data_IF_630939229364
#
_entry.id   IF_630939229364
#
_cell.length_a   1.000
_cell.length_b   1.000
_cell.length_c   1.000
_cell.angle_alpha   90.00
_cell.angle_beta   90.00
_cell.angle_gamma   90.00
#
_symmetry.space_group_name_H-M   'P 1'
#
loop_
_entity.id
_entity.type
_entity.pdbx_description
1 polymer ?
#
# COMPACT_ATOMS: atom_id res chain seq x y z
N UNK A 1 -7.37 -24.15 -6.46
CA UNK A 1 -8.87 -23.66 -7.87
C UNK A 1 -8.29 -22.68 -8.38
N UNK A 2 -8.46 -22.94 -10.16
CA UNK A 2 -7.96 -22.72 -11.46
C UNK A 2 -8.54 -21.04 -11.37
N UNK A 3 -9.19 -20.06 -10.10
CA UNK A 3 -9.65 -18.91 -10.02
C UNK A 3 -8.34 -18.63 -9.35
N UNK A 4 -8.05 -18.97 -7.85
CA UNK A 4 -6.53 -18.44 -7.27
C UNK A 4 -5.48 -18.75 -8.14
N UNK A 5 -5.05 -19.45 -9.15
CA UNK A 5 -4.37 -19.52 -10.13
C UNK A 5 -4.43 -17.90 -10.72
N UNK A 6 -5.46 -17.94 -11.38
CA UNK A 6 -6.08 -16.60 -12.15
C UNK A 6 -5.57 -15.63 -11.19
N UNK A 7 -5.97 -15.43 -10.09
CA UNK A 7 -5.85 -14.17 -9.47
C UNK A 7 -4.45 -14.05 -9.41
N UNK A 8 -3.34 -14.79 -8.83
CA UNK A 8 -2.16 -14.78 -8.42
C UNK A 8 -1.33 -14.09 -10.16
N UNK A 9 -1.71 -15.60 -10.89
CA UNK A 9 -1.32 -14.88 -12.28
C UNK A 9 -1.56 -13.81 -12.69
N UNK A 10 -2.82 -12.64 -12.51
CA UNK A 10 -2.57 -11.09 -13.16
C UNK A 10 -1.95 -10.58 -12.29
N UNK A 11 -1.64 -10.94 -10.47
CA UNK A 11 -0.57 -10.18 -9.66
C UNK A 11 0.46 -10.05 -10.28
N UNK A 12 1.34 -11.10 -10.31
CA UNK A 12 2.53 -11.55 -10.94
C UNK A 12 2.76 -11.16 -12.51
N UNK A 13 1.73 -11.61 -12.95
CA UNK A 13 2.08 -11.45 -14.57
C UNK A 13 1.44 -10.02 -15.80
N UNK A 14 0.28 -10.04 -14.52
CA UNK A 14 -1.06 -8.98 -15.67
C UNK A 14 -0.32 -7.42 -14.62
N UNK A 15 -1.39 -6.56 -14.41
CA UNK A 15 -1.54 -5.50 -13.75
C UNK A 15 -0.86 -5.12 -12.97
N UNK A 16 -0.60 -6.20 -11.86
CA UNK A 16 -0.34 -6.13 -10.42
C UNK A 16 -1.61 -5.69 -9.37
N UNK A 17 -2.40 -5.81 -10.06
CA UNK A 17 -3.73 -5.93 -9.22
C UNK A 17 -5.36 -6.61 -9.64
N UNK A 18 -5.75 -6.67 -8.72
CA UNK A 18 -7.36 -7.54 -8.92
C UNK A 18 -7.92 -6.48 -8.19
N UNK A 19 -9.35 -7.13 -8.48
CA UNK A 19 -11.05 -6.62 -7.96
C UNK A 19 -11.32 -7.96 -8.02
N UNK A 20 -12.14 -8.28 -6.74
CA UNK A 20 -12.75 -9.72 -7.17
C UNK A 20 -13.57 -8.63 -6.55
N UNK A 21 -15.36 -9.55 -7.58
CA UNK A 21 -16.71 -8.74 -7.50
C UNK A 21 -16.96 -9.34 -6.02
N UNK A 22 -18.43 -8.62 -5.72
CA UNK A 22 -18.55 -8.46 -4.18
C UNK A 22 -19.23 -10.02 -3.58
N UNK A 23 -19.10 -10.41 -2.73
CA UNK A 23 -20.14 -11.03 -1.88
C UNK A 23 -20.28 -10.22 -1.23
N UNK A 24 -21.68 -10.81 -0.79
CA UNK A 24 -23.27 -11.06 -0.49
C UNK A 24 -23.26 -10.47 1.13
N UNK A 25 -22.13 -9.17 1.53
CA UNK A 25 -22.30 -8.60 2.87
C UNK A 25 -24.36 -8.92 3.66
N UNK A 26 -24.75 -8.62 3.29
CA UNK A 26 -26.13 -9.05 3.74
C UNK A 26 -26.88 -10.22 4.21
N UNK A 27 -25.60 -11.39 3.47
CA UNK A 27 -25.90 -13.01 4.02
C UNK A 27 -24.70 -13.41 4.72
N UNK A 28 -24.02 -12.29 5.22
CA UNK A 28 -22.74 -12.59 6.36
C UNK A 28 -22.94 -11.58 7.75
N UNK A 29 -22.61 -11.84 8.67
CA UNK A 29 -22.12 -10.99 9.87
C UNK A 29 -20.37 -10.79 9.37
N UNK A 30 -20.32 -9.94 10.45
CA UNK A 30 -18.74 -9.61 10.01
C UNK A 30 -17.70 -10.59 10.45
N UNK A 31 -17.85 -11.49 11.30
CA UNK A 31 -17.32 -12.65 11.87
C UNK A 31 -17.03 -13.17 10.55
N UNK A 32 -18.25 -13.91 10.09
CA UNK A 32 -18.27 -14.72 8.91
C UNK A 32 -17.56 -14.26 7.63
N UNK A 33 -17.25 -12.85 7.35
CA UNK A 33 -17.02 -11.94 6.41
C UNK A 33 -15.26 -11.83 6.46
N UNK A 34 -14.75 -11.89 7.69
CA UNK A 34 -13.88 -11.87 8.18
C UNK A 34 -12.94 -13.49 7.94
N UNK A 35 -13.73 -14.20 8.19
CA UNK A 35 -13.30 -15.52 7.67
C UNK A 35 -13.38 -15.97 6.36
N UNK A 36 -14.22 -15.78 5.72
CA UNK A 36 -14.06 -15.85 4.23
C UNK A 36 -13.13 -15.19 3.63
N UNK A 37 -12.89 -14.02 3.94
CA UNK A 37 -11.65 -12.88 3.59
C UNK A 37 -10.27 -13.80 3.64
N UNK A 38 -10.25 -14.27 5.25
CA UNK A 38 -9.12 -14.82 6.02
C UNK A 38 -8.73 -16.23 4.53
N UNK A 39 -9.63 -16.89 5.03
CA UNK A 39 -9.34 -18.09 3.96
C UNK A 39 -9.21 -17.89 2.65
N UNK A 40 -9.85 -17.39 1.86
CA UNK A 40 -9.81 -16.68 0.41
C UNK A 40 -8.60 -16.27 -0.05
N UNK A 41 -7.56 -15.23 1.05
CA UNK A 41 -6.60 -14.58 0.93
C UNK A 41 -5.40 -15.77 1.14
N UNK A 42 -5.56 -16.49 2.19
CA UNK A 42 -4.97 -18.02 2.77
C UNK A 42 -4.51 -18.44 1.46
N UNK A 43 -5.74 -18.94 0.24
CA UNK A 43 -5.47 -19.53 -1.03
C UNK A 43 -4.51 -18.71 -1.54
N UNK A 44 -4.40 -17.49 -1.70
CA UNK A 44 -2.99 -16.57 -2.15
C UNK A 44 -1.88 -17.25 -2.23
N UNK A 45 -1.75 -16.53 -0.94
CA UNK A 45 -0.23 -16.45 -0.06
C UNK A 45 -0.42 -16.66 1.20
N UNK A 46 0.69 -16.86 2.49
CA UNK A 46 0.65 -16.71 3.76
C UNK A 46 0.10 -15.06 3.97
N UNK A 47 -0.93 -15.39 5.09
CA UNK A 47 -1.10 -14.41 5.97
C UNK A 47 0.10 -14.01 6.90
N UNK A 48 0.29 -12.70 7.03
CA UNK A 48 1.77 -12.11 7.99
C UNK A 48 1.22 -10.78 8.37
N UNK A 49 1.84 -10.46 10.20
CA UNK A 49 2.06 -9.33 11.01
C UNK A 49 1.79 -8.28 10.20
N UNK A 50 0.98 -7.66 10.22
CA UNK A 50 1.01 -5.62 9.81
C UNK A 50 1.43 -5.07 10.81
N UNK A 51 1.89 -5.65 11.88
CA UNK A 51 2.37 -4.82 12.66
C UNK A 51 3.29 -5.46 14.05
N UNK A 52 4.04 -4.79 14.86
CA UNK A 52 4.92 -5.37 15.91
C UNK A 52 4.02 -6.89 16.74
N UNK A 53 2.53 -6.11 17.11
CA UNK A 53 1.95 -6.80 18.22
C UNK A 53 1.28 -8.11 17.55
N UNK A 54 1.69 -8.24 16.28
CA UNK A 54 1.20 -9.29 15.50
C UNK A 54 -0.19 -9.47 14.39
N UNK A 55 -0.56 -8.52 14.78
CA UNK A 55 -1.92 -8.32 14.02
C UNK A 55 -2.23 -8.74 12.63
N UNK A 56 -2.64 -9.95 12.71
CA UNK A 56 -3.07 -10.56 11.02
C UNK A 56 -4.16 -9.81 10.21
N UNK A 57 -5.11 -9.41 10.41
CA UNK A 57 -6.39 -8.35 9.84
C UNK A 57 -6.21 -6.97 10.53
N UNK A 58 -6.31 -6.52 9.74
CA UNK A 58 -6.55 -5.12 10.14
C UNK A 58 -7.51 -4.11 9.97
N UNK A 59 -8.02 -3.31 10.83
CA UNK A 59 -9.61 -2.65 10.23
C UNK A 59 -8.85 -1.13 10.26
N UNK A 60 -9.10 -0.76 8.97
CA UNK A 60 -8.70 0.21 8.30
C UNK A 60 -9.70 1.35 8.37
N UNK A 61 -10.34 2.15 9.08
CA UNK A 61 -11.33 2.79 10.14
C UNK A 61 -10.70 4.69 10.27
N UNK A 62 -11.56 5.38 9.76
CA UNK A 62 -10.67 7.16 10.25
C UNK A 62 -11.50 6.90 12.00
N UNK A 63 -10.22 7.14 12.39
CA UNK A 63 -10.30 7.04 14.14
C UNK A 63 -10.62 8.40 14.62
N UNK A 64 -10.73 9.03 13.54
CA UNK A 64 -10.88 10.87 13.84
C UNK A 64 -9.59 11.98 14.13
N UNK A 65 -8.60 10.67 14.65
CA UNK A 65 -7.11 11.51 14.48
C UNK A 65 -6.90 12.35 13.39
N UNK A 66 -6.35 13.74 13.89
CA UNK A 66 -6.07 14.76 12.90
C UNK A 66 -4.37 13.94 11.91
N UNK A 67 -4.18 14.52 10.61
CA UNK A 67 -3.06 14.05 9.75
C UNK A 67 -1.58 14.50 11.18
N UNK A 68 -0.93 13.99 11.40
CA UNK A 68 0.65 13.89 11.86
C UNK A 68 1.38 13.23 11.71
N UNK A 69 2.77 13.23 11.89
CA UNK A 69 4.02 12.89 11.64
C UNK A 69 4.16 11.21 12.55
N UNK A 70 3.06 11.60 13.32
CA UNK A 70 2.86 10.51 14.47
C UNK A 70 1.69 9.40 14.01
N UNK A 71 0.54 9.88 13.55
CA UNK A 71 -0.75 9.50 13.06
C UNK A 71 -0.02 8.50 11.67
N UNK A 72 -0.35 7.37 11.67
CA UNK A 72 -0.44 6.35 10.56
C UNK A 72 -1.93 7.26 9.43
N UNK A 73 -1.15 7.59 8.52
CA UNK A 73 -2.63 7.92 7.62
C UNK A 73 -4.08 7.09 7.16
N UNK A 74 -3.60 5.91 6.91
CA UNK A 74 -4.79 4.71 7.20
C UNK A 74 -6.12 4.70 8.05
N UNK A 75 -5.43 5.15 9.24
CA UNK A 75 -6.31 5.65 10.31
C UNK A 75 -7.45 7.25 10.28
N UNK A 76 -6.81 7.81 9.29
CA UNK A 76 -7.55 8.85 9.01
C UNK A 76 -8.34 9.35 7.23
N UNK A 77 -9.71 9.96 7.45
CA UNK A 77 -10.18 10.39 6.08
C UNK A 77 -9.62 11.24 5.07
N UNK A 78 -8.12 11.52 5.41
CA UNK A 78 -7.39 12.20 4.56
C UNK A 78 -6.61 11.55 3.27
N UNK A 79 -6.05 12.25 2.14
CA UNK A 79 -5.90 11.92 1.13
C UNK A 79 -4.75 10.90 1.47
N UNK A 80 -4.54 10.27 0.60
CA UNK A 80 -3.24 8.90 0.77
C UNK A 80 -2.40 8.86 -0.42
N UNK A 81 -1.26 10.07 -1.21
CA UNK A 81 -0.67 9.80 -2.24
C UNK A 81 0.00 8.49 -2.58
N UNK A 82 0.32 8.39 -4.30
CA UNK A 82 0.73 6.93 -4.37
C UNK A 82 1.68 6.76 -3.75
N UNK A 83 1.75 5.18 -3.07
CA UNK A 83 2.99 4.35 -2.12
C UNK A 83 2.41 2.98 -2.04
N UNK A 84 3.78 1.98 -1.67
CA UNK A 84 3.41 0.63 -1.51
C UNK A 84 3.30 0.72 0.60
N UNK A 85 2.76 -0.30 0.82
CA UNK A 85 2.60 -0.58 2.48
C UNK A 85 4.03 -1.13 2.53
N UNK A 86 3.65 -0.98 3.98
CA UNK A 86 5.37 -1.23 4.79
C UNK A 86 6.33 -1.46 4.43
N UNK A 87 6.50 -0.21 3.51
CA UNK A 87 7.72 0.12 2.92
C UNK A 87 9.26 0.04 3.55
N UNK A 88 8.84 0.32 5.08
CA UNK A 88 10.21 0.48 5.95
C UNK A 88 10.26 -0.98 6.49
N UNK A 89 9.67 -1.78 6.31
CA UNK A 89 10.72 -3.14 7.33
C UNK A 89 10.75 -4.13 5.61
N UNK A 90 10.71 -5.48 5.99
CA UNK A 90 10.75 -6.77 4.78
C UNK A 90 8.79 -6.50 4.70
N UNK A 91 8.72 -5.71 2.95
CA UNK A 91 7.52 -5.64 2.56
C UNK A 91 6.61 -6.93 2.29
N UNK A 92 5.21 -6.69 2.37
CA UNK A 92 4.15 -7.85 2.03
C UNK A 92 4.57 -8.16 0.25
N UNK A 93 4.66 -9.18 -0.26
CA UNK A 93 4.72 -9.52 -1.65
C UNK A 93 3.37 -9.11 -2.45
N UNK A 94 1.48 -9.47 -1.80
CA UNK A 94 0.92 -9.28 -1.80
C UNK A 94 0.26 -8.60 -0.82
N UNK A 95 -1.04 -6.93 -0.30
CA UNK A 95 -2.02 -7.16 0.18
C UNK A 95 -3.33 -7.02 -0.54
N UNK A 96 -3.64 -7.08 0.48
CA UNK A 96 -5.75 -7.10 0.28
C UNK A 96 -6.54 -6.05 0.73
N UNK A 97 -7.47 -5.43 0.58
CA UNK A 97 -8.62 -4.59 1.05
C UNK A 97 -9.91 -5.49 1.38
N UNK A 98 -10.64 -5.82 1.74
CA UNK A 98 -11.84 -5.66 2.10
C UNK A 98 -13.05 -5.01 2.13
N UNK A 99 -13.52 -4.15 1.65
CA UNK A 99 -14.71 -3.12 1.49
C UNK A 99 -15.94 -3.77 2.66
N UNK A 100 -16.28 -3.96 3.58
CA UNK A 100 -17.51 -4.00 4.27
C UNK A 100 -18.23 -2.92 4.40
N UNK A 101 -17.73 -1.25 4.70
CA UNK A 101 -18.72 -0.36 4.23
C UNK A 101 -17.92 0.82 3.29
N UNK A 102 -18.56 1.50 2.76
CA UNK A 102 -18.09 3.07 1.64
C UNK A 102 -18.29 4.45 2.65
N UNK A 103 -17.76 5.06 2.37
CA UNK A 103 -17.67 6.25 3.05
C UNK A 103 -18.92 6.90 2.33
N UNK A 104 -19.67 8.06 3.22
CA UNK A 104 -20.52 9.04 2.25
C UNK A 104 -20.42 9.06 1.34
N UNK A 105 -18.59 10.10 0.95
CA UNK A 105 -18.32 10.65 -0.41
C UNK A 105 -17.09 10.57 -0.30
N UNK A 106 -16.44 10.54 -1.35
CA UNK A 106 -15.04 10.64 -1.45
C UNK A 106 -14.18 8.79 -1.41
N UNK A 107 -12.96 9.02 -1.06
CA UNK A 107 -12.86 7.58 -1.11
C UNK A 107 -12.08 6.45 -2.15
N UNK A 108 -11.99 7.47 -3.24
CA UNK A 108 -11.89 6.97 -5.10
C UNK A 108 -10.58 6.33 -4.66
N UNK A 109 -9.95 5.38 -4.98
CA UNK A 109 -8.69 4.52 -4.46
C UNK A 109 -8.14 4.05 -6.13
N UNK A 110 -6.92 4.67 -6.30
CA UNK A 110 -6.12 4.93 -7.60
C UNK A 110 -4.76 3.67 -7.73
N UNK A 111 -4.57 3.24 -8.58
CA UNK A 111 -3.41 2.35 -8.56
C UNK A 111 -2.59 2.41 -10.06
N UNK A 112 -1.27 2.42 -9.59
CA UNK A 112 -0.47 2.86 -10.66
C UNK A 112 0.79 1.77 -10.63
N UNK A 113 1.44 1.57 -12.28
CA UNK A 113 2.42 0.30 -12.20
C UNK A 113 3.94 1.18 -11.99
N UNK A 114 4.38 0.49 -10.96
CA UNK A 114 5.89 0.84 -10.53
C UNK A 114 6.87 0.69 -11.39
N UNK A 115 6.59 -0.20 -12.84
CA UNK A 115 8.07 -0.83 -13.64
C UNK A 115 6.96 0.38 -14.19
N UNK A 116 6.38 0.62 -15.01
CA UNK A 116 5.96 1.46 -15.61
C UNK A 116 6.07 2.88 -15.62
N UNK A 117 6.10 3.22 -14.16
CA UNK A 117 6.81 4.77 -13.73
C UNK A 117 8.41 4.41 -13.97
N UNK A 118 8.73 3.58 -13.17
CA UNK A 118 10.40 3.22 -13.78
C UNK A 118 10.67 3.41 -15.04
N UNK A 119 10.13 3.27 -16.56
CA UNK A 119 10.39 2.48 -17.66
C UNK A 119 10.37 4.53 -18.00
N UNK A 120 9.25 5.15 -17.75
CA UNK A 120 9.23 6.90 -17.80
C UNK A 120 9.92 7.49 -16.90
N UNK A 121 10.77 7.50 -15.96
CA UNK A 121 12.15 7.83 -14.75
C UNK A 121 13.26 7.61 -15.97
N UNK A 122 13.22 6.25 -16.57
CA UNK A 122 14.77 5.88 -17.24
C UNK A 122 14.58 6.80 -18.25
N UNK A 123 13.49 6.89 -19.20
CA UNK A 123 13.61 7.64 -20.42
C UNK A 123 13.52 9.24 -20.43
N UNK A 124 12.93 10.21 -19.07
CA UNK A 124 12.75 11.49 -18.89
C UNK A 124 14.21 11.75 -18.05
N UNK A 125 13.94 11.09 -17.06
CA UNK A 125 14.96 11.27 -15.96
C UNK A 125 15.96 10.23 -15.38
N UNK A 126 16.76 10.14 -16.71
CA UNK A 126 18.23 8.66 -16.06
C UNK A 126 18.97 9.01 -15.01
N UNK A 127 19.24 10.27 -14.68
CA UNK A 127 20.15 10.42 -13.82
C UNK A 127 19.49 10.14 -11.93
N UNK A 128 18.12 11.01 -12.30
CA UNK A 128 17.35 10.78 -10.90
C UNK A 128 16.99 9.09 -10.58
N UNK A 129 16.77 8.36 -11.85
CA UNK A 129 16.65 6.97 -11.81
C UNK A 129 17.64 6.31 -10.65
N UNK A 130 18.62 6.47 -11.00
CA UNK A 130 19.88 6.18 -10.86
C UNK A 130 20.09 7.27 -8.87
N UNK A 131 19.55 7.70 -8.43
CA UNK A 131 19.63 8.20 -7.38
C UNK A 131 18.35 7.51 -6.64
N UNK A 132 17.56 6.95 -7.31
CA UNK A 132 15.89 5.93 -6.92
C UNK A 132 16.53 4.44 -6.39
N UNK A 133 17.69 4.25 -7.10
CA UNK A 133 18.25 2.61 -6.62
C UNK A 133 19.27 2.97 -5.06
N UNK A 134 19.88 4.21 -5.13
CA UNK A 134 20.43 4.54 -3.62
C UNK A 134 19.71 4.39 -2.37
N UNK A 135 20.04 4.14 -1.25
CA UNK A 135 19.06 3.86 -0.30
C UNK A 135 18.07 4.90 0.59
N UNK A 136 17.42 5.15 1.06
CA UNK A 136 16.84 6.29 1.51
C UNK A 136 16.27 6.13 3.22
N UNK A 137 16.74 6.80 3.91
CA UNK A 137 16.05 6.90 5.12
C UNK A 137 14.80 6.68 5.29
N UNK A 138 14.10 5.91 5.83
CA UNK A 138 12.47 5.38 5.92
C UNK A 138 12.08 5.17 7.58
N UNK A 139 11.26 6.26 7.52
CA UNK A 139 10.86 6.10 9.02
C UNK A 139 10.16 4.59 9.52
N UNK A 140 10.37 3.83 10.23
CA UNK A 140 9.46 2.73 10.45
C UNK A 140 8.34 2.81 11.72
N UNK A 141 7.77 4.02 11.92
CA UNK A 141 6.61 4.44 12.85
C UNK A 141 6.53 3.72 14.08
N UNK A 142 7.62 2.97 14.87
CA UNK A 142 7.42 2.20 15.61
C UNK A 142 7.36 0.78 15.79
N UNK A 143 7.39 0.69 14.27
CA UNK A 143 7.25 -1.43 14.02
C UNK A 143 8.61 -1.76 14.13
N UNK A 144 9.02 -1.77 15.07
CA UNK A 144 10.63 -2.37 15.42
C UNK A 144 10.57 -2.49 16.77
N UNK A 145 11.66 -3.67 16.87
CA UNK A 145 11.82 -4.22 18.35
C UNK A 145 12.47 -3.63 18.86
N UNK A 146 12.01 -3.15 20.75
CA UNK A 146 13.01 -2.15 21.26
C UNK A 146 14.79 -2.15 20.98
N UNK A 147 15.00 -1.44 20.77
CA UNK A 147 16.61 -1.26 21.01
C UNK A 147 16.80 -1.09 19.55
N UNK A 148 16.47 -1.61 18.59
CA UNK A 148 16.38 -1.62 16.94
C UNK A 148 16.18 0.60 16.67
N UNK A 149 16.89 0.34 15.38
CA UNK A 149 17.33 1.98 14.94
C UNK A 149 15.60 2.12 14.60
N UNK A 150 14.89 3.22 14.76
CA UNK A 150 13.76 4.21 14.52
C UNK A 150 13.55 4.07 12.62
N UNK A 151 14.56 4.39 12.23
CA UNK A 151 14.41 4.25 10.95
C UNK A 151 14.92 2.87 10.25
N UNK A 152 14.63 2.45 9.15
CA UNK A 152 15.49 1.43 8.18
C UNK A 152 16.31 2.26 7.05
N UNK A 153 16.92 1.52 5.96
CA UNK A 153 17.83 2.30 5.19
C UNK A 153 17.60 1.41 3.63
N UNK A 154 16.26 1.60 2.69
CA UNK A 154 16.60 1.13 1.55
C UNK A 154 16.66 1.82 0.73
N UNK A 155 16.54 1.21 -0.54
CA UNK A 155 16.39 2.04 -2.16
C UNK A 155 15.38 2.03 -2.19
N UNK A 156 14.38 3.03 -3.14
CA UNK A 156 13.23 2.92 -4.03
C UNK A 156 12.95 2.09 -4.82
N UNK A 157 13.75 1.46 -6.17
CA UNK A 157 14.20 0.05 -6.63
C UNK A 157 15.04 -0.61 -6.57
N UNK A 158 14.43 -2.07 -6.23
CA UNK A 158 15.60 -3.21 -5.93
C UNK A 158 15.44 -4.13 -7.10
N UNK A 159 16.76 -4.76 -7.64
CA UNK A 159 16.75 -5.93 -8.53
C UNK A 159 17.36 -7.32 -8.01
N UNK A 160 16.31 -8.21 -6.93
CA UNK A 160 16.63 -9.23 -6.55
C UNK A 160 17.36 -10.09 -6.86
N UNK A 161 18.01 -10.24 -8.57
CA UNK A 161 18.56 -11.26 -8.96
C UNK A 161 17.17 -11.81 -10.36
N UNK A 162 15.94 -11.62 -9.56
CA UNK A 162 14.90 -12.52 -10.69
C UNK A 162 14.09 -11.13 -10.94
N UNK A 163 13.47 -10.12 -10.43
CA UNK A 163 12.79 -9.15 -10.92
C UNK A 163 12.38 -8.06 -9.84
N UNK A 164 12.47 -6.61 -10.69
CA UNK A 164 12.56 -5.68 -9.97
C UNK A 164 11.62 -5.21 -9.21
N UNK A 165 11.79 -5.16 -8.14
CA UNK A 165 10.77 -4.31 -6.86
C UNK A 165 11.16 -3.11 -6.60
N UNK A 166 9.87 -2.53 -6.10
CA UNK A 166 9.83 -1.29 -5.40
C UNK A 166 9.18 -1.32 -4.53
N UNK A 167 9.70 -0.10 -3.63
CA UNK A 167 9.15 0.44 -1.87
C UNK A 167 9.33 2.06 -2.14
N UNK A 168 8.02 2.53 -1.99
CA UNK A 168 7.54 3.88 -2.11
C UNK A 168 6.85 4.61 -1.36
N UNK A 169 7.29 5.66 -0.45
CA UNK A 169 6.11 6.00 0.97
C UNK A 169 6.78 7.45 0.78
N UNK A 170 6.59 8.43 -0.29
CA UNK A 170 7.58 9.44 0.26
C UNK A 170 7.36 10.36 1.36
N UNK A 171 6.32 10.55 1.83
CA UNK A 171 5.97 10.69 3.71
C UNK A 171 6.66 9.51 4.90
N UNK A 172 7.15 8.48 4.23
CA UNK A 172 7.63 7.27 5.46
C UNK A 172 9.49 7.94 5.25
N UNK A 173 9.68 8.26 3.84
CA UNK A 173 11.28 8.97 3.55
C UNK A 173 11.64 10.07 4.42
N UNK A 174 10.80 11.10 3.94
CA UNK A 174 11.02 12.62 4.77
C UNK A 174 11.39 12.43 6.06
N UNK A 175 10.12 11.65 6.67
CA UNK A 175 10.01 11.35 7.97
C UNK A 175 10.81 10.43 8.63
N UNK A 176 11.51 9.93 7.68
CA UNK A 176 12.70 9.13 8.13
C UNK A 176 13.95 9.76 8.28
N UNK A 177 14.63 10.84 7.18
CA UNK A 177 15.33 11.47 7.53
C UNK A 177 15.18 12.07 8.90
N UNK A 178 13.90 12.67 9.03
CA UNK A 178 14.05 13.84 10.52
C UNK A 178 13.95 12.93 11.24
N UNK A 179 13.87 11.66 11.56
CA UNK A 179 14.46 10.63 12.82
C UNK A 179 15.51 10.39 13.08
N UNK A 180 16.40 10.11 11.50
CA UNK A 180 17.80 9.59 11.58
C UNK A 180 18.65 10.99 11.35
N UNK A 181 18.23 12.02 12.29
CA UNK A 181 18.40 13.46 12.16
C UNK A 181 20.08 13.79 10.64
N UNK A 182 19.16 13.40 9.94
CA UNK A 182 19.86 13.44 8.66
C UNK A 182 19.52 14.61 7.74
N UNK A 183 20.01 15.26 6.46
CA UNK A 183 19.68 16.03 5.54
C UNK A 183 19.10 14.70 4.38
N UNK A 184 17.97 15.15 3.61
CA UNK A 184 18.25 14.30 2.26
C UNK A 184 18.85 15.27 1.01
N UNK A 185 19.45 14.78 0.38
CA UNK A 185 20.14 15.61 -0.53
C UNK A 185 19.27 16.16 -1.67
N UNK A 186 19.55 17.26 -2.22
CA UNK A 186 18.62 17.65 -3.30
C UNK A 186 18.62 16.74 -4.65
N UNK A 187 19.66 15.93 -5.15
CA UNK A 187 19.14 15.08 -6.02
C UNK A 187 18.21 13.84 -5.50
N UNK A 188 17.76 13.53 -4.24
CA UNK A 188 17.25 12.30 -3.50
C UNK A 188 15.40 13.07 -3.76
N UNK A 189 15.82 14.30 -3.67
CA UNK A 189 14.54 15.36 -3.44
C UNK A 189 13.67 15.33 -4.74
N UNK A 190 14.18 15.73 -5.63
CA UNK A 190 14.13 15.69 -7.06
C UNK A 190 13.67 14.35 -7.56
N UNK A 191 14.19 13.30 -7.41
CA UNK A 191 14.18 11.89 -8.06
C UNK A 191 12.74 11.42 -6.98
N UNK A 192 12.62 11.60 -5.79
CA UNK A 192 11.12 11.41 -5.44
C UNK A 192 9.87 12.66 -5.69
N UNK A 193 10.24 13.49 -6.41
CA UNK A 193 9.33 14.05 -6.93
C UNK A 193 9.07 14.53 -8.10
N UNK A 194 10.04 13.70 -9.16
CA UNK A 194 9.87 13.49 -10.40
C UNK A 194 8.94 12.23 -10.78
N UNK A 195 9.04 11.34 -9.78
CA UNK A 195 8.45 9.84 -9.75
C UNK A 195 7.11 10.14 -9.18
N UNK A 196 7.07 11.00 -8.42
CA UNK A 196 5.70 11.29 -7.65
C UNK A 196 4.76 11.77 -8.70
N UNK A 197 5.25 13.22 -9.64
CA UNK A 197 4.85 13.54 -10.86
C UNK A 197 4.11 12.33 -12.22
N UNK A 198 5.11 11.82 -12.37
CA UNK A 198 4.94 10.65 -13.09
C UNK A 198 3.80 10.23 -12.35
N UNK A 199 3.57 9.48 -11.58
CA UNK A 199 2.99 8.64 -10.90
C UNK A 199 1.00 9.33 -11.12
N UNK A 200 1.44 10.91 -11.04
CA UNK A 200 0.36 11.44 -11.13
C UNK A 200 -0.34 11.61 -12.20
N UNK A 201 0.10 11.12 -13.35
CA UNK A 201 0.07 11.45 -14.70
C UNK A 201 -1.70 10.77 -15.05
N UNK A 202 -2.39 11.55 -15.29
CA UNK A 202 -3.64 11.01 -15.54
C UNK A 202 -3.77 9.45 -16.85
N UNK A 203 -2.51 9.13 -17.43
CA UNK A 203 -2.35 8.13 -18.17
C UNK A 203 -1.45 7.56 -17.66
N UNK A 204 -0.94 7.47 -16.60
CA UNK A 204 -0.33 6.48 -15.67
C UNK A 204 -0.66 5.66 -14.83
N UNK A 205 -2.49 6.22 -14.32
CA UNK A 205 -3.00 5.64 -13.22
C UNK A 205 -4.50 4.92 -13.45
N UNK A 206 -4.98 3.99 -12.85
CA UNK A 206 -6.69 4.01 -13.00
C UNK A 206 -7.31 4.05 -11.82
N UNK A 207 -8.22 4.56 -11.52
CA UNK A 207 -8.99 5.37 -10.79
C UNK A 207 -10.51 4.12 -10.57
N UNK A 208 -10.65 3.77 -9.47
CA UNK A 208 -12.03 3.13 -9.26
C UNK A 208 -12.26 3.25 -7.91
N UNK A 209 -13.78 2.99 -7.20
CA UNK A 209 -14.51 3.04 -6.45
C UNK A 209 -14.54 1.41 -5.87
N UNK A 210 -14.60 1.43 -4.77
CA UNK A 210 -14.61 -0.32 -4.49
C UNK A 210 -15.85 -0.26 -3.72
N UNK A 211 -16.94 -0.90 -4.33
CA UNK A 211 -18.22 -1.57 -3.78
C UNK A 211 -17.81 -1.79 -2.08
N UNK A 212 -19.15 -2.22 -1.58
CA UNK A 212 -19.02 -2.90 -0.26
C UNK A 212 -19.28 -4.39 -0.93
N UNK A 213 -18.41 -5.45 -0.08
CA UNK A 213 -18.25 -6.62 -0.27
C UNK A 213 -17.44 -6.96 -1.59
N UNK A 214 -16.75 -6.03 -2.09
CA UNK A 214 -15.60 -6.31 -2.82
C UNK A 214 -14.17 -6.40 -2.32
N UNK A 215 -13.54 -6.77 -2.78
CA UNK A 215 -11.95 -7.18 -2.35
C UNK A 215 -10.90 -6.76 -3.43
N UNK A 216 -10.00 -5.73 -3.03
CA UNK A 216 -8.83 -5.56 -4.10
C UNK A 216 -7.55 -6.35 -3.60
N UNK A 217 -6.84 -6.76 -4.42
CA UNK A 217 -5.51 -7.14 -4.17
C UNK A 217 -4.61 -6.93 -4.93
N UNK A 218 -3.53 -5.97 -4.36
CA UNK A 218 -2.23 -5.74 -4.98
C UNK A 218 -0.62 -6.31 -4.47
N UNK A 219 -0.10 -6.77 -5.91
CA UNK A 219 1.12 -6.90 -6.23
C UNK A 219 2.13 -5.65 -5.21
N UNK A 220 2.52 -5.94 -3.97
CA UNK A 220 2.99 -4.71 -3.15
C UNK A 220 3.87 -3.90 -3.86
N UNK A 221 5.11 -4.32 -4.47
CA UNK A 221 6.05 -4.30 -4.84
C UNK A 221 6.55 -4.16 -6.37
N UNK A 222 5.13 -3.85 -7.23
CA UNK A 222 4.73 -3.82 -8.55
C UNK A 222 3.75 -2.47 -8.68
N UNK A 223 3.16 -2.63 -7.80
CA UNK A 223 2.00 -1.62 -7.83
C UNK A 223 1.99 -0.68 -6.74
N UNK A 224 1.82 0.84 -7.07
CA UNK A 224 1.51 1.76 -6.19
C UNK A 224 0.07 1.81 -5.93
N UNK A 225 -0.64 2.52 -4.87
CA UNK A 225 -1.73 2.77 -4.63
C UNK A 225 -2.02 3.91 -3.70
N UNK A 226 -3.31 4.47 -3.76
CA UNK A 226 -3.73 5.77 -3.68
C UNK A 226 -5.10 5.54 -3.13
N UNK A 227 -5.24 6.50 -2.47
CA UNK A 227 -6.75 7.00 -1.56
C UNK A 227 -6.94 8.43 -1.96
N UNK A 228 -8.46 9.10 -2.23
CA UNK A 228 -8.69 10.57 -1.86
C UNK A 228 -8.95 10.51 -0.77
N UNK A 229 -9.05 11.99 -0.23
CA UNK A 229 -9.96 11.87 1.07
C UNK A 229 -11.06 11.61 0.97
N UNK A 230 -11.60 11.39 1.48
CA UNK A 230 -13.48 10.95 2.29
C UNK A 230 -14.25 11.92 3.06
N UNK A 231 -15.29 11.89 3.30
CA UNK A 231 -15.97 12.19 4.09
C UNK A 231 -17.00 11.37 4.76
N UNK A 232 -17.19 10.87 5.87
CA UNK A 232 -17.92 9.92 6.58
C UNK A 232 -19.22 10.20 7.20
N UNK A 233 -20.20 9.44 7.60
CA UNK A 233 -21.00 9.43 8.26
C UNK A 233 -20.98 9.80 9.73
N UNK A 234 -22.25 10.23 10.06
CA UNK A 234 -21.79 10.74 11.58
C UNK A 234 -21.93 9.39 12.41
N UNK A 235 -22.58 8.55 12.17
CA UNK A 235 -23.20 7.58 12.89
C UNK A 235 -21.85 6.76 13.20
N UNK A 236 -21.04 6.60 13.71
CA UNK A 236 -19.76 5.31 13.56
C UNK A 236 -20.47 4.01 13.01
N UNK A 237 -21.45 3.35 13.43
CA UNK A 237 -21.85 1.79 12.33
C UNK A 237 -22.27 2.00 10.86
N UNK A 238 -22.37 3.05 10.33
CA UNK A 238 -22.14 3.43 8.65
C UNK A 238 -21.02 4.17 8.14
N UNK A 239 -20.33 4.24 9.00
CA UNK A 239 -18.48 4.84 8.39
C UNK A 239 -17.82 3.72 7.82
N UNK A 240 -16.98 4.56 7.20
CA UNK A 240 -16.41 3.40 6.18
C UNK A 240 -15.72 2.83 6.68
N UNK A 241 -15.48 1.49 6.36
CA UNK A 241 -15.03 0.29 6.70
C UNK A 241 -13.94 -0.90 5.81
N UNK A 242 -13.08 -0.97 5.40
CA UNK A 242 -12.03 -2.13 5.25
C UNK A 242 -11.10 -2.99 6.09
N UNK A 243 -10.73 -3.96 5.89
CA UNK A 243 -10.27 -4.91 6.36
C UNK A 243 -9.01 -5.39 5.25
N UNK A 244 -7.42 -5.22 5.79
CA UNK A 244 -6.34 -5.09 5.13
C UNK A 244 -5.81 -6.50 5.47
N UNK A 245 -4.96 -7.19 4.75
CA UNK A 245 -4.15 -8.19 5.15
C UNK A 245 -3.26 -8.27 4.42
N UNK A 246 -2.11 -8.60 4.87
CA UNK A 246 -0.51 -8.86 4.27
C UNK A 246 -0.31 -10.21 4.01
N UNK A 247 0.18 -10.30 2.98
CA UNK A 247 0.41 -11.72 2.25
C UNK A 247 2.36 -11.91 1.71
N UNK A 248 2.99 -12.58 2.08
CA UNK A 248 4.27 -13.31 1.83
C UNK A 248 3.75 -14.79 1.14
N UNK A 249 4.77 -15.03 -0.27
CA UNK A 249 4.78 -16.75 -0.52
C UNK A 249 5.10 -17.35 0.56
N UNK A 250 4.89 -18.97 0.32
CA UNK A 250 5.53 -19.84 1.33
C UNK A 250 7.08 -20.16 0.85
N UNK A 251 7.74 -19.75 1.49
CA UNK A 251 9.02 -19.97 1.18
C UNK A 251 9.54 -21.46 1.68
#
# INVERSE_FOLDING_TARGET
>A
TNFIKSVRHRLDNGVGFVVLDRLSIKKFDKAELRAIYWILSSLIARPVAQSFDGTLLYDVIDTGKKKGPKVRADLTSAELDFHTDYSYNRPPRYFGLQTLRTAKCGGRSGAVSLMTAHNEMRSRFPNLLKRLYQPFWINRYSEHAPGEPPASFHPVYEYDGNELLARFNPRNIYAGYNIAGKKLDAEGQEAIKALNSIMAETSMHVNFYLAAGQTVYFHNGRCAHCRTSYEDYDDPELRRHMIRIFLRDLS
#
